data_IF_581845293823
#
_entry.id   IF_581845293823
#
_cell.length_a   1.000
_cell.length_b   1.000
_cell.length_c   1.000
_cell.angle_alpha   90.00
_cell.angle_beta   90.00
_cell.angle_gamma   90.00
#
_symmetry.space_group_name_H-M   'P 1'
#
loop_
_entity.id
_entity.type
_entity.pdbx_description
1 polymer ?
#
# COMPACT_ATOMS: atom_id res chain seq x y z
N UNK A 1 -16.09 16.63 5.99
CA UNK A 1 -14.87 15.93 5.65
C UNK A 1 -14.89 14.61 5.91
N UNK A 2 -14.47 13.52 5.15
CA UNK A 2 -14.70 12.02 5.66
C UNK A 2 -12.85 11.94 6.45
N UNK A 3 -13.27 11.53 7.56
CA UNK A 3 -12.00 11.56 8.41
C UNK A 3 -11.18 9.91 7.68
N UNK A 4 -10.28 10.02 6.40
CA UNK A 4 -9.90 9.04 6.02
C UNK A 4 -8.97 7.76 6.82
N UNK A 5 -8.42 8.70 7.71
CA UNK A 5 -7.21 8.40 9.11
C UNK A 5 -8.49 7.11 9.99
N UNK A 6 -9.65 7.49 10.13
CA UNK A 6 -10.15 6.99 10.83
C UNK A 6 -10.81 5.48 10.47
N UNK A 7 -11.27 5.67 8.87
CA UNK A 7 -11.69 4.57 8.11
C UNK A 7 -10.79 3.94 7.79
N UNK A 8 -9.51 4.00 7.64
CA UNK A 8 -7.93 3.56 7.33
C UNK A 8 -7.52 2.45 8.62
N UNK A 9 -7.69 2.79 9.70
CA UNK A 9 -7.43 2.17 10.98
C UNK A 9 -8.77 1.32 11.17
N UNK A 10 -9.87 1.91 10.85
CA UNK A 10 -11.41 0.59 10.72
C UNK A 10 -10.93 -0.39 10.05
N UNK A 11 -10.87 -0.28 8.90
CA UNK A 11 -10.78 -1.72 7.34
C UNK A 11 -9.73 -1.89 7.37
N UNK A 12 -8.37 -1.69 8.00
CA UNK A 12 -7.35 -2.31 8.18
C UNK A 12 -7.21 -3.04 9.40
N UNK A 13 -7.69 -3.10 10.89
CA UNK A 13 -7.11 -3.53 11.73
C UNK A 13 -8.25 -3.36 12.75
N UNK A 14 -9.55 -2.62 13.32
CA UNK A 14 -10.53 -2.14 13.94
C UNK A 14 -10.28 -2.15 15.21
N UNK A 15 -11.22 -2.94 15.97
CA UNK A 15 -10.69 -2.83 17.66
C UNK A 15 -9.67 -4.59 18.02
N UNK A 16 -9.41 -5.55 17.13
CA UNK A 16 -9.32 -6.93 17.10
C UNK A 16 -10.26 -7.70 17.19
N UNK A 17 -11.54 -7.40 17.79
CA UNK A 17 -12.89 -8.06 18.32
C UNK A 17 -13.38 -8.25 17.45
N UNK A 18 -14.05 -7.69 15.98
CA UNK A 18 -14.73 -8.08 15.44
C UNK A 18 -14.25 -8.37 13.74
N UNK A 19 -13.16 -9.06 13.77
CA UNK A 19 -12.49 -9.48 12.30
C UNK A 19 -12.18 -10.51 12.59
N UNK A 20 -12.45 -11.68 11.23
CA UNK A 20 -11.47 -13.12 11.56
C UNK A 20 -10.67 -13.04 10.72
N UNK A 21 -9.07 -12.46 11.02
CA UNK A 21 -8.54 -12.82 10.01
C UNK A 21 -7.88 -13.69 9.04
N UNK A 22 -8.10 -14.84 9.53
CA UNK A 22 -7.61 -16.41 8.71
C UNK A 22 -8.61 -16.36 7.65
N UNK A 23 -9.64 -15.67 7.64
CA UNK A 23 -10.61 -16.00 6.77
C UNK A 23 -10.33 -15.21 5.12
N UNK A 24 -10.19 -15.81 3.85
CA UNK A 24 -9.70 -15.55 2.45
C UNK A 24 -10.01 -14.28 2.44
N UNK A 25 -11.15 -13.74 3.01
CA UNK A 25 -11.40 -11.86 3.21
C UNK A 25 -12.50 -11.64 3.58
N UNK A 26 -12.68 -10.67 4.35
CA UNK A 26 -13.98 -10.31 5.36
C UNK A 26 -14.93 -9.21 4.63
N UNK A 27 -15.78 -9.02 4.51
CA UNK A 27 -16.30 -7.64 3.75
C UNK A 27 -17.20 -6.59 5.06
N UNK A 28 -16.57 -5.61 5.32
CA UNK A 28 -16.79 -4.79 6.73
C UNK A 28 -18.04 -3.64 6.01
N UNK A 29 -18.99 -3.70 7.14
CA UNK A 29 -19.61 -2.50 6.65
C UNK A 29 -19.81 -1.50 8.26
N UNK A 30 -19.20 -0.46 7.76
CA UNK A 30 -19.33 0.47 8.77
C UNK A 30 -20.70 1.39 8.94
N UNK A 31 -21.03 1.34 10.31
CA UNK A 31 -22.95 1.98 10.83
C UNK A 31 -22.92 3.35 9.40
N UNK A 32 -21.78 4.01 9.28
CA UNK A 32 -22.20 4.85 8.35
C UNK A 32 -22.20 4.70 6.73
N UNK A 33 -22.58 3.21 6.74
CA UNK A 33 -22.37 2.97 5.33
C UNK A 33 -21.03 2.81 4.68
N UNK A 34 -19.97 3.51 4.91
CA UNK A 34 -18.48 2.75 4.59
C UNK A 34 -17.94 1.39 4.38
N UNK A 35 -17.80 0.95 3.01
CA UNK A 35 -17.81 -0.66 3.31
C UNK A 35 -16.24 -0.88 2.84
N UNK A 36 -15.43 -1.55 2.99
CA UNK A 36 -14.17 -2.16 2.40
C UNK A 36 -13.89 -3.87 2.54
N UNK A 37 -13.39 -4.27 1.91
CA UNK A 37 -12.72 -6.03 1.55
C UNK A 37 -10.86 -6.14 2.56
N UNK A 38 -11.64 -6.50 3.75
CA UNK A 38 -10.29 -7.10 4.70
C UNK A 38 -10.32 -8.48 3.90
N UNK A 39 -8.71 -8.79 3.86
CA UNK A 39 -8.33 -10.06 3.27
C UNK A 39 -7.35 -10.44 3.67
N UNK A 40 -6.72 -11.49 3.91
CA UNK A 40 -5.61 -12.41 3.84
C UNK A 40 -4.89 -12.44 2.93
N UNK A 41 -3.83 -12.20 2.64
CA UNK A 41 -2.77 -12.11 1.68
C UNK A 41 -2.17 -13.45 1.17
N UNK A 42 -1.88 -14.63 1.98
CA UNK A 42 -1.20 -15.92 1.54
C UNK A 42 -1.93 -16.56 0.31
N UNK A 43 -2.77 -16.54 0.43
CA UNK A 43 -3.66 -16.96 -0.60
C UNK A 43 -3.67 -16.55 -1.92
N UNK A 44 -2.91 -15.60 -1.81
CA UNK A 44 -3.23 -14.63 -3.68
C UNK A 44 -2.48 -13.33 -3.52
N UNK A 45 -2.67 -12.99 -4.65
CA UNK A 45 -2.28 -11.53 -4.86
C UNK A 45 -3.03 -10.53 -5.06
N UNK A 46 -4.33 -10.51 -4.58
CA UNK A 46 -5.15 -9.71 -4.64
C UNK A 46 -5.92 -9.21 -5.99
N UNK A 47 -5.41 -9.74 -7.06
CA UNK A 47 -5.99 -9.95 -8.45
C UNK A 47 -7.37 -9.98 -8.42
N UNK A 48 -7.63 -11.42 -7.77
CA UNK A 48 -8.97 -12.03 -7.10
C UNK A 48 -9.97 -11.30 -6.77
N UNK A 49 -9.62 -10.91 -5.74
CA UNK A 49 -10.22 -9.95 -4.86
C UNK A 49 -11.03 -8.51 -5.42
N UNK A 50 -9.49 -8.03 -5.93
CA UNK A 50 -9.95 -6.74 -6.86
C UNK A 50 -10.92 -7.25 -8.29
N UNK A 51 -11.05 -8.13 -8.64
CA UNK A 51 -11.95 -8.70 -9.58
C UNK A 51 -13.59 -8.49 -8.59
N UNK A 52 -13.55 -9.39 -7.55
CA UNK A 52 -14.28 -9.44 -6.95
C UNK A 52 -15.01 -7.98 -6.37
N UNK A 53 -14.66 -7.46 -5.77
CA UNK A 53 -15.18 -5.78 -5.38
C UNK A 53 -15.54 -5.52 -6.49
N UNK A 54 -14.79 -5.36 -7.64
CA UNK A 54 -15.40 -4.27 -8.88
C UNK A 54 -16.74 -4.74 -9.66
N UNK A 55 -17.09 -5.98 -9.43
CA UNK A 55 -18.22 -7.14 -9.50
C UNK A 55 -19.14 -6.77 -8.66
N UNK A 56 -18.50 -6.85 -7.38
CA UNK A 56 -19.93 -6.74 -6.50
C UNK A 56 -20.51 -5.28 -6.23
N UNK A 57 -19.29 -4.39 -6.44
CA UNK A 57 -19.57 -2.87 -6.56
C UNK A 57 -20.60 -2.28 -7.22
N UNK A 58 -20.33 -3.11 -8.93
CA UNK A 58 -21.46 -2.56 -10.36
C UNK A 58 -22.75 -3.28 -9.60
N UNK A 59 -22.74 -4.45 -9.39
CA UNK A 59 -23.96 -5.30 -8.92
C UNK A 59 -24.67 -4.84 -7.83
N UNK A 60 -24.10 -4.34 -7.05
CA UNK A 60 -25.00 -3.26 -5.95
C UNK A 60 -24.97 -1.91 -6.08
N UNK A 61 -24.62 -1.35 -6.98
CA UNK A 61 -24.98 -0.10 -7.01
C UNK A 61 -26.07 -0.01 -8.41
N UNK A 62 -25.88 -0.94 -9.39
CA UNK A 62 -26.45 -0.76 -10.43
C UNK A 62 -27.86 -1.33 -10.78
N UNK A 63 -27.95 -2.58 -9.69
CA UNK A 63 -28.90 -3.52 -9.09
C UNK A 63 -29.08 -4.04 -8.23
N UNK A 64 -29.30 -2.92 -7.29
CA UNK A 64 -29.70 -3.27 -5.91
C UNK A 64 -30.96 -4.07 -5.91
N UNK A 65 -30.77 -4.90 -5.26
CA UNK A 65 -32.00 -6.15 -4.70
C UNK A 65 -32.45 -5.53 -3.72
N UNK A 66 -32.54 -4.79 -2.78
CA UNK A 66 -32.94 -4.20 -1.65
C UNK A 66 -32.94 -2.77 -1.57
N UNK A 67 -33.86 -1.84 -1.06
CA UNK A 67 -33.67 -0.37 -0.84
C UNK A 67 -33.52 0.14 0.17
N UNK A 68 -33.86 1.31 0.98
CA UNK A 68 -33.23 2.18 1.72
C UNK A 68 -35.16 2.32 2.23
N UNK A 69 -36.34 1.90 1.62
CA UNK A 69 -37.49 1.77 1.63
C UNK A 69 -37.73 0.96 1.82
N UNK A 70 -37.14 -0.45 1.17
CA UNK A 70 -37.76 -1.63 1.68
C UNK A 70 -37.64 -2.89 2.79
N UNK A 71 -39.09 -3.00 3.05
CA UNK A 71 -39.84 -3.96 4.21
C UNK A 71 -38.72 -5.31 4.43
N UNK A 72 -38.03 -5.45 5.64
CA UNK A 72 -37.65 -6.95 5.74
C UNK A 72 -38.68 -8.11 5.64
N UNK A 73 -38.42 -9.33 4.91
CA UNK A 73 -38.96 -10.22 4.83
C UNK A 73 -39.89 -10.36 6.38
N UNK A 74 -41.36 -10.82 6.23
CA UNK A 74 -41.62 -11.51 7.67
C UNK A 74 -41.46 -12.81 7.95
N UNK A 75 -40.21 -13.32 8.31
CA UNK A 75 -39.63 -14.51 8.25
C UNK A 75 -38.79 -14.74 9.98
N UNK A 76 -38.65 -15.70 10.47
CA UNK A 76 -38.37 -15.63 11.63
C UNK A 76 -37.00 -16.10 11.41
N UNK A 77 -36.14 -14.96 11.46
CA UNK A 77 -34.67 -15.16 12.34
C UNK A 77 -34.10 -15.75 13.14
N UNK A 78 -34.87 -15.79 14.18
CA UNK A 78 -34.35 -16.89 15.47
C UNK A 78 -34.05 -17.82 15.15
N UNK A 79 -35.11 -18.82 14.56
CA UNK A 79 -34.83 -20.51 13.71
C UNK A 79 -33.61 -20.44 12.71
N UNK A 80 -33.38 -18.89 11.67
CA UNK A 80 -32.31 -19.04 10.65
C UNK A 80 -31.09 -19.18 11.15
N UNK A 81 -30.72 -17.99 12.21
CA UNK A 81 -29.14 -17.36 12.79
C UNK A 81 -29.29 -17.98 13.80
N UNK A 82 -27.90 -18.48 13.72
CA UNK A 82 -27.17 -19.39 15.17
C UNK A 82 -26.44 -19.04 15.48
N UNK A 83 -25.69 -18.01 16.42
CA UNK A 83 -25.09 -17.37 17.24
C UNK A 83 -23.98 -19.00 17.58
N UNK A 84 -22.85 -18.58 17.12
CA UNK A 84 -21.68 -19.46 17.23
C UNK A 84 -21.24 -19.10 19.00
N UNK A 85 -21.57 -20.45 19.85
CA UNK A 85 -20.81 -20.17 21.26
C UNK A 85 -19.50 -21.20 21.64
N UNK A 86 -18.78 -20.68 22.31
CA UNK A 86 -17.11 -21.19 22.24
C UNK A 86 -16.97 -21.64 23.15
N UNK A 87 -16.67 -22.49 24.42
CA UNK A 87 -16.22 -22.90 25.24
C UNK A 87 -15.04 -22.53 25.52
N UNK A 88 -14.59 -21.78 26.73
CA UNK A 88 -13.74 -21.17 26.63
C UNK A 88 -12.96 -21.58 28.22
N UNK A 89 -11.53 -22.15 28.15
CA UNK A 89 -11.05 -22.90 28.78
C UNK A 89 -10.35 -21.47 29.78
N UNK A 90 -9.38 -22.13 30.74
CA UNK A 90 -8.50 -20.82 31.65
C UNK A 90 -7.52 -20.11 30.74
N UNK A 91 -6.79 -21.40 29.86
CA UNK A 91 -5.88 -21.15 29.18
C UNK A 91 -6.12 -20.42 27.97
N UNK A 92 -7.19 -20.54 27.39
CA UNK A 92 -7.71 -20.26 26.26
C UNK A 92 -8.00 -18.57 26.33
N UNK A 93 -9.13 -18.59 27.71
CA UNK A 93 -9.12 -16.85 27.67
C UNK A 93 -7.53 -15.79 27.97
N UNK A 94 -6.66 -16.82 28.76
CA UNK A 94 -5.19 -16.30 29.07
C UNK A 94 -4.75 -15.90 27.92
N UNK A 95 -4.84 -16.75 26.64
CA UNK A 95 -4.34 -16.70 25.18
C UNK A 95 -5.10 -15.48 24.64
N UNK A 96 -6.48 -15.18 24.72
CA UNK A 96 -7.09 -13.96 24.20
C UNK A 96 -6.60 -12.50 24.83
N UNK A 97 -6.54 -12.58 26.35
CA UNK A 97 -6.03 -11.75 26.56
C UNK A 97 -4.55 -11.25 26.27
N UNK A 98 -3.68 -12.26 26.26
CA UNK A 98 -2.23 -12.04 25.44
C UNK A 98 -2.13 -11.43 23.97
N UNK A 99 -3.15 -12.18 23.28
CA UNK A 99 -3.47 -12.00 22.04
C UNK A 99 -3.78 -10.54 21.75
N UNK A 100 -4.68 -10.25 22.66
CA UNK A 100 -5.87 -7.91 22.64
C UNK A 100 -4.39 -7.28 23.51
N UNK A 101 -3.65 -7.71 24.41
CA UNK A 101 -2.06 -6.85 24.53
C UNK A 101 -1.07 -6.95 23.72
N UNK A 102 -0.86 -8.07 23.14
CA UNK A 102 0.13 -8.05 21.64
C UNK A 102 -0.58 -7.16 20.65
N UNK A 103 -2.11 -7.30 20.48
CA UNK A 103 -2.82 -6.28 19.39
C UNK A 103 -2.24 -4.59 19.52
N UNK A 104 -3.20 -4.40 20.47
CA UNK A 104 -3.13 -3.03 21.74
C UNK A 104 -1.38 -2.67 20.98
N UNK A 105 -0.83 -3.10 21.86
CA UNK A 105 0.42 -2.67 21.79
C UNK A 105 1.72 -2.74 20.29
N UNK A 106 0.93 -3.40 19.34
CA UNK A 106 1.48 -3.22 17.84
C UNK A 106 0.58 -2.29 17.08
N UNK A 107 -0.96 -1.87 17.27
CA UNK A 107 -1.58 -0.69 16.76
C UNK A 107 -1.34 0.63 17.37
N UNK A 108 -0.96 0.43 18.89
CA UNK A 108 -0.72 2.10 19.47
C UNK A 108 0.59 2.44 18.40
N UNK A 109 1.49 1.76 18.13
CA UNK A 109 2.50 1.88 17.02
C UNK A 109 2.37 2.67 15.73
N UNK A 110 1.00 2.25 15.07
CA UNK A 110 0.91 2.50 13.26
C UNK A 110 0.18 3.93 13.77
N UNK A 111 0.84 4.49 12.43
CA UNK A 111 0.13 6.04 12.02
C UNK A 111 -0.03 6.15 10.86
N UNK A 112 -1.33 6.42 10.36
CA UNK A 112 -2.09 6.11 8.66
C UNK A 112 -2.17 7.84 8.78
N UNK A 113 -1.73 8.18 7.70
CA UNK A 113 -2.77 9.32 7.30
C UNK A 113 -2.72 9.74 5.47
N UNK A 114 -3.17 10.36 5.33
CA UNK A 114 -3.91 10.62 3.43
C UNK A 114 -3.96 11.70 2.92
N UNK A 115 -3.18 11.61 1.35
CA UNK A 115 -3.05 12.93 0.95
C UNK A 115 -3.97 12.95 -0.36
N UNK A 116 -4.25 13.51 -0.64
CA UNK A 116 -5.03 13.82 -1.66
C UNK A 116 -4.43 15.30 -2.77
N UNK A 117 -3.88 15.15 -3.73
CA UNK A 117 -3.26 16.07 -4.76
C UNK A 117 -4.39 16.23 -5.90
N UNK A 118 -4.94 17.20 -5.39
CA UNK A 118 -5.68 17.95 -6.29
C UNK A 118 -5.32 18.77 -7.49
N UNK A 119 -3.58 19.05 -7.74
CA UNK A 119 -3.41 19.89 -8.96
C UNK A 119 -3.31 19.58 -10.08
N UNK A 120 -3.53 18.00 -10.73
CA UNK A 120 -3.71 17.42 -11.09
C UNK A 120 -3.93 15.47 -11.15
N UNK A 121 -3.97 14.82 -12.10
CA UNK A 121 -3.35 13.83 -12.20
C UNK A 121 -3.03 12.72 -13.29
N UNK A 122 -4.14 11.29 -13.06
CA UNK A 122 -3.80 10.21 -14.58
C UNK A 122 -4.11 11.45 -15.82
N UNK A 123 -4.95 12.07 -16.40
CA UNK A 123 -5.43 12.80 -17.89
C UNK A 123 -4.47 13.71 -17.65
N UNK A 124 -4.00 14.82 -16.89
CA UNK A 124 -3.08 15.21 -17.43
C UNK A 124 -1.85 14.76 -17.58
N UNK A 125 -1.39 14.19 -16.88
CA UNK A 125 0.08 13.25 -17.41
C UNK A 125 0.21 12.12 -18.65
N UNK A 126 -0.93 11.70 -19.18
CA UNK A 126 -1.52 11.15 -19.80
C UNK A 126 -1.02 11.86 -21.46
N UNK A 127 -1.84 13.05 -21.15
CA UNK A 127 -1.75 14.41 -22.33
C UNK A 127 -0.20 14.52 -22.80
N UNK A 128 1.10 14.62 -21.59
CA UNK A 128 2.15 14.71 -21.73
C UNK A 128 2.50 14.02 -21.64
N UNK A 129 1.46 12.31 -22.34
CA UNK A 129 3.19 11.15 -22.59
C UNK A 129 3.70 10.41 -21.30
N UNK A 130 3.11 10.89 -19.96
CA UNK A 130 3.96 10.76 -18.94
C UNK A 130 3.02 9.22 -18.09
N UNK A 131 3.91 8.22 -17.90
CA UNK A 131 3.20 7.58 -17.32
C UNK A 131 2.69 7.64 -15.62
N UNK A 132 1.48 7.52 -15.24
CA UNK A 132 1.26 8.65 -13.94
C UNK A 132 2.33 7.15 -12.97
N UNK A 133 2.45 6.65 -12.78
CA UNK A 133 2.53 5.58 -11.82
C UNK A 133 4.27 5.50 -11.51
N UNK A 134 4.81 5.61 -13.11
CA UNK A 134 6.20 6.46 -12.67
C UNK A 134 6.61 7.58 -12.39
N UNK A 135 5.50 8.61 -12.66
CA UNK A 135 5.90 10.21 -11.47
C UNK A 135 5.24 9.59 -10.00
N UNK A 136 4.67 9.20 -9.59
CA UNK A 136 4.28 8.52 -8.44
C UNK A 136 5.33 8.42 -7.40
N UNK A 137 5.54 7.11 -8.37
CA UNK A 137 7.39 6.70 -8.08
C UNK A 137 8.77 7.63 -7.25
N UNK A 138 8.61 8.39 -8.56
CA UNK A 138 9.58 9.38 -8.37
C UNK A 138 9.08 10.52 -7.50
N UNK A 139 7.88 10.80 -6.98
CA UNK A 139 8.04 11.66 -6.17
C UNK A 139 7.95 10.71 -4.88
N UNK A 140 7.89 9.77 -4.89
CA UNK A 140 8.11 9.20 -3.52
C UNK A 140 9.71 8.84 -2.94
N UNK A 141 10.65 9.08 -4.14
CA UNK A 141 11.55 8.98 -3.88
C UNK A 141 12.41 10.47 -3.64
N UNK A 142 11.86 11.68 -4.64
CA UNK A 142 11.94 12.48 -3.83
C UNK A 142 11.82 13.38 -2.75
N UNK A 143 10.44 12.33 -2.27
CA UNK A 143 9.69 13.26 -0.59
C UNK A 143 10.71 12.61 0.69
N UNK A 144 11.27 10.99 0.26
CA UNK A 144 11.90 10.44 0.64
C UNK A 144 13.30 10.73 1.24
N UNK A 145 13.95 11.23 0.12
CA UNK A 145 15.15 11.58 0.38
C UNK A 145 15.28 13.35 0.74
N UNK A 146 14.41 14.10 0.29
CA UNK A 146 13.44 15.17 1.23
C UNK A 146 13.97 15.56 2.53
N UNK A 147 13.10 14.19 3.03
CA UNK A 147 12.62 14.11 4.60
C UNK A 147 14.14 13.50 5.35
N UNK A 148 14.45 12.53 4.59
CA UNK A 148 15.74 11.77 5.29
C UNK A 148 17.05 11.69 4.67
N UNK A 149 17.19 12.84 3.76
CA UNK A 149 18.72 12.55 3.44
C UNK A 149 19.16 11.76 2.19
N UNK A 150 18.71 10.31 2.51
CA UNK A 150 18.98 9.24 1.91
C UNK A 150 18.16 8.62 0.55
N UNK A 151 18.98 7.97 -0.18
CA UNK A 151 18.18 6.82 -1.23
C UNK A 151 17.75 5.39 -0.43
N UNK A 152 16.70 4.66 -0.96
CA UNK A 152 16.91 3.27 0.47
C UNK A 152 15.97 2.55 -0.49
N UNK A 153 15.91 1.19 -0.62
CA UNK A 153 15.35 -0.25 -1.11
C UNK A 153 13.92 0.21 -0.83
N UNK A 154 13.44 0.16 -2.43
CA UNK A 154 12.40 0.63 -2.84
C UNK A 154 11.79 -0.90 -3.60
N UNK A 155 10.19 -1.09 -3.02
CA UNK A 155 9.71 -2.48 -3.59
C UNK A 155 8.24 -1.95 -4.17
N UNK A 156 7.98 -2.37 -5.23
CA UNK A 156 6.92 -1.83 -6.21
C UNK A 156 6.28 -3.20 -6.58
N UNK A 157 4.94 -3.59 -6.64
CA UNK A 157 4.50 -4.98 -6.76
C UNK A 157 3.87 -4.87 -8.59
N UNK A 158 4.20 -6.28 -8.92
CA UNK A 158 3.93 -6.09 -10.66
C UNK A 158 3.41 -7.32 -10.57
N UNK A 159 2.37 -7.51 -11.11
CA UNK A 159 1.49 -9.17 -11.43
C UNK A 159 2.72 -9.58 -12.68
N UNK A 160 2.46 -10.73 -12.68
CA UNK A 160 2.65 -12.15 -13.45
C UNK A 160 1.65 -13.13 -14.16
N UNK A 161 0.84 -12.46 -13.92
CA UNK A 161 -0.93 -13.39 -13.70
C UNK A 161 -1.03 -13.66 -15.40
N UNK A 162 0.19 -12.75 -16.62
CA UNK A 162 0.11 -13.67 -17.74
C UNK A 162 0.37 -14.92 -18.10
N UNK A 163 1.03 -15.53 -17.24
CA UNK A 163 2.20 -16.94 -17.17
C UNK A 163 1.18 -17.28 -16.62
N UNK A 164 1.52 -19.07 -16.12
CA UNK A 164 1.02 -19.90 -15.86
C UNK A 164 1.07 -20.10 -14.46
N UNK A 165 0.39 -19.94 -13.58
CA UNK A 165 0.53 -20.05 -11.88
C UNK A 165 1.49 -18.74 -11.62
N UNK A 166 1.31 -17.58 -12.75
CA UNK A 166 2.15 -16.47 -12.22
C UNK A 166 1.37 -15.71 -10.75
N UNK A 167 2.40 -15.41 -10.33
CA UNK A 167 2.42 -14.60 -9.21
C UNK A 167 2.69 -13.15 -9.06
N UNK A 168 3.60 -12.39 -8.18
CA UNK A 168 4.32 -11.50 -8.33
C UNK A 168 5.49 -10.99 -8.98
N UNK A 169 6.07 -10.48 -9.22
CA UNK A 169 7.45 -9.64 -9.55
C UNK A 169 7.69 -8.48 -8.46
N UNK A 170 9.25 -7.86 -8.29
CA UNK A 170 9.43 -6.37 -7.97
C UNK A 170 9.46 -5.78 -8.66
N UNK A 171 9.17 -4.55 -8.55
CA UNK A 171 9.59 -3.34 -9.35
C UNK A 171 11.00 -2.67 -8.29
N UNK A 172 11.62 -2.58 -8.94
CA UNK A 172 12.85 -1.37 -8.23
C UNK A 172 12.98 0.44 -8.76
N UNK A 173 11.90 1.09 -8.31
CA UNK A 173 12.06 2.34 -8.81
C UNK A 173 12.57 3.19 -8.21
N UNK A 174 13.44 2.62 -6.76
CA UNK A 174 14.67 3.42 -6.21
C UNK A 174 15.85 2.93 -7.92
N UNK A 175 16.50 3.77 -8.77
CA UNK A 175 17.21 3.70 -10.11
C UNK A 175 18.19 4.94 -10.00
N UNK A 176 19.11 4.93 -10.46
CA UNK A 176 20.56 6.17 -10.96
C UNK A 176 19.61 7.30 -11.54
N UNK A 177 18.46 6.76 -11.97
CA UNK A 177 17.95 7.99 -13.04
C UNK A 177 16.75 8.78 -11.97
N UNK A 178 16.26 7.94 -10.82
CA UNK A 178 15.26 8.59 -10.08
C UNK A 178 16.05 9.32 -9.01
N UNK A 179 17.47 8.60 -8.28
CA UNK A 179 18.04 9.51 -7.73
C UNK A 179 18.67 10.41 -7.75
N UNK A 180 19.15 10.74 -9.22
CA UNK A 180 19.84 11.77 -10.04
C UNK A 180 18.54 12.77 -10.24
N UNK A 181 17.17 12.41 -10.78
CA UNK A 181 16.35 13.58 -10.50
C UNK A 181 16.31 14.19 -9.37
N UNK A 182 15.89 13.19 -8.22
CA UNK A 182 15.74 13.70 -6.28
C UNK A 182 16.91 14.55 -6.02
N UNK A 183 18.03 14.47 -6.56
CA UNK A 183 18.94 15.03 -6.01
C UNK A 183 18.68 16.44 -6.86
N UNK A 184 18.61 16.71 -8.13
CA UNK A 184 18.57 17.89 -8.63
C UNK A 184 17.26 18.72 -8.28
N UNK A 185 16.15 18.32 -7.43
CA UNK A 185 15.11 19.24 -7.01
C UNK A 185 15.93 19.76 -5.77
N UNK A 186 15.74 18.57 -4.87
CA UNK A 186 16.21 18.65 -3.20
C UNK A 186 17.34 19.62 -2.80
N UNK A 187 18.41 19.00 -3.95
CA UNK A 187 19.71 19.96 -3.23
C UNK A 187 20.39 20.74 -3.82
N UNK A 188 19.65 20.90 -4.98
CA UNK A 188 20.57 21.70 -6.30
C UNK A 188 19.28 22.81 -6.61
N UNK A 189 18.55 23.18 -5.99
CA UNK A 189 17.53 24.28 -6.45
C UNK A 189 18.37 25.24 -7.26
N UNK A 190 17.75 25.70 -8.23
CA UNK A 190 17.75 27.09 -8.95
C UNK A 190 19.51 26.85 -9.93
N UNK A 191 19.98 25.59 -9.75
CA UNK A 191 21.06 25.34 -10.44
C UNK A 191 20.80 24.58 -12.05
N UNK A 192 19.67 23.92 -12.09
CA UNK A 192 18.97 23.95 -13.61
C UNK A 192 17.88 24.71 -14.13
N UNK A 193 18.04 24.81 -15.22
CA UNK A 193 17.02 25.44 -16.40
C UNK A 193 15.80 24.23 -16.14
N UNK A 194 14.44 25.29 -16.56
CA UNK A 194 13.28 24.18 -16.42
C UNK A 194 13.62 23.38 -17.61
N UNK A 195 14.05 23.32 -18.75
CA UNK A 195 14.65 22.84 -19.86
C UNK A 195 14.88 21.60 -19.07
N UNK A 196 16.24 22.02 -18.43
CA UNK A 196 16.91 20.68 -18.02
C UNK A 196 16.13 19.61 -17.53
N UNK A 197 15.80 20.13 -16.25
CA UNK A 197 14.59 19.26 -15.30
C UNK A 197 13.37 18.70 -16.32
N UNK A 198 12.95 19.24 -17.17
CA UNK A 198 12.17 19.07 -17.81
C UNK A 198 13.15 17.44 -18.89
N UNK A 199 14.11 17.44 -19.44
CA UNK A 199 14.97 16.51 -19.91
C UNK A 199 15.60 15.12 -18.93
N UNK A 200 15.78 16.15 -17.92
CA UNK A 200 15.68 14.64 -16.54
C UNK A 200 14.33 13.45 -16.26
N UNK A 201 13.58 14.65 -15.66
CA UNK A 201 11.96 13.82 -15.97
C UNK A 201 12.05 12.60 -16.79
N UNK A 202 11.80 13.37 -17.88
CA UNK A 202 11.90 12.48 -19.40
C UNK A 202 12.51 11.18 -19.63
N UNK A 203 14.09 11.42 -18.64
CA UNK A 203 14.64 10.37 -18.86
C UNK A 203 14.25 9.20 -17.62
N UNK A 204 13.60 9.50 -16.68
CA UNK A 204 13.26 8.99 -15.51
C UNK A 204 12.16 8.21 -16.18
N UNK A 205 11.16 8.60 -16.48
CA UNK A 205 9.91 7.96 -16.94
C UNK A 205 10.13 7.18 -18.35
N UNK A 206 11.22 7.47 -19.44
CA UNK A 206 11.35 6.38 -20.06
C UNK A 206 12.71 4.78 -19.45
N UNK A 207 12.80 5.43 -18.35
CA UNK A 207 13.77 3.97 -18.29
C UNK A 207 13.43 3.50 -16.47
N UNK A 208 12.28 4.38 -16.25
CA UNK A 208 11.02 3.53 -15.45
C UNK A 208 9.72 2.71 -16.43
N UNK A 209 10.17 2.25 -17.41
CA UNK A 209 9.82 1.56 -18.36
C UNK A 209 9.60 0.30 -17.53
N UNK A 210 8.26 -0.56 -17.21
CA UNK A 210 9.23 -1.25 -16.01
C UNK A 210 9.37 -2.66 -17.43
N UNK A 211 10.38 -3.54 -16.78
CA UNK A 211 10.84 -4.70 -17.22
C UNK A 211 9.50 -5.49 -18.28
N UNK A 212 9.41 -6.11 -19.38
CA UNK A 212 8.47 -7.29 -19.01
C UNK A 212 8.17 -7.69 -17.82
N UNK A 213 6.98 -8.41 -17.43
CA UNK A 213 6.76 -9.01 -15.87
C UNK A 213 7.37 -10.42 -16.38
N UNK A 214 7.91 -10.77 -15.36
CA UNK A 214 8.28 -12.41 -15.21
C UNK A 214 10.24 -11.73 -15.80
N UNK A 215 10.97 -10.62 -16.27
CA UNK A 215 12.15 -10.52 -16.15
C UNK A 215 12.89 -9.47 -15.23
N UNK A 216 12.32 -9.92 -13.95
CA UNK A 216 12.76 -9.01 -12.79
C UNK A 216 13.70 -10.69 -12.04
N UNK A 217 14.89 -10.00 -11.13
CA UNK A 217 15.81 -10.36 -10.48
C UNK A 217 15.36 -10.90 -9.12
N UNK A 218 14.56 -10.05 -8.48
CA UNK A 218 14.48 -10.82 -7.15
C UNK A 218 13.90 -11.64 -6.86
N UNK A 219 12.19 -12.41 -7.74
CA UNK A 219 11.71 -13.74 -7.73
C UNK A 219 13.10 -14.74 -8.29
N UNK A 220 13.88 -14.32 -8.83
CA UNK A 220 15.05 -15.72 -9.71
C UNK A 220 15.67 -16.12 -8.57
N UNK A 221 16.27 -14.82 -7.46
CA UNK A 221 17.30 -14.99 -7.25
C UNK A 221 16.65 -15.66 -5.76
N UNK A 222 15.19 -15.84 -5.64
CA UNK A 222 14.41 -16.08 -4.08
C UNK A 222 14.18 -17.21 -4.52
N UNK A 223 14.13 -17.74 -5.87
CA UNK A 223 13.85 -19.40 -6.12
C UNK A 223 15.05 -19.83 -6.05
N UNK A 224 16.80 -19.42 -6.40
CA UNK A 224 17.71 -20.49 -6.54
C UNK A 224 18.12 -20.12 -4.50
N UNK A 225 17.73 -19.06 -4.27
CA UNK A 225 18.27 -19.52 -2.46
C UNK A 225 17.06 -20.86 -1.96
N UNK A 226 15.96 -20.83 -2.12
CA UNK A 226 14.80 -21.69 -1.87
C UNK A 226 15.25 -22.81 -2.61
N UNK A 227 15.73 -23.41 -3.58
CA UNK A 227 16.40 -24.29 -3.70
C UNK A 227 17.60 -25.50 -3.50
N UNK A 228 18.66 -24.15 -3.12
CA UNK A 228 19.65 -24.19 -2.02
C UNK A 228 19.26 -24.83 -0.82
N UNK A 229 18.35 -24.31 -0.36
CA UNK A 229 18.37 -24.81 1.10
C UNK A 229 17.25 -25.66 1.14
N UNK A 230 16.73 -26.17 0.24
CA UNK A 230 15.73 -27.13 0.27
C UNK A 230 16.20 -28.48 -0.04
N UNK A 231 17.96 -28.71 -0.77
CA UNK A 231 18.78 -29.62 -0.68
C UNK A 231 19.79 -29.58 0.42
N UNK A 232 19.81 -28.57 1.63
CA UNK A 232 20.55 -28.30 2.25
C UNK A 232 21.74 -28.35 1.94
N UNK A 233 22.07 -27.92 0.88
CA UNK A 233 23.34 -26.87 0.35
C UNK A 233 23.64 -25.56 1.26
N UNK A 234 25.22 -25.53 1.48
CA UNK A 234 25.43 -23.87 1.89
C UNK A 234 24.67 -23.13 1.18
N UNK A 235 24.42 -21.76 1.38
CA UNK A 235 24.21 -20.78 0.50
C UNK A 235 25.56 -19.93 -0.45
N UNK A 236 25.46 -19.71 -1.89
CA UNK A 236 26.45 -18.81 -2.39
C UNK A 236 26.98 -17.60 -1.54
N UNK A 237 28.29 -16.98 -1.25
CA UNK A 237 28.61 -15.86 -0.96
C UNK A 237 27.29 -14.50 -0.61
N UNK A 238 26.67 -14.52 -2.37
CA UNK A 238 25.86 -13.52 -2.51
C UNK A 238 24.38 -13.42 -2.01
N UNK A 239 24.14 -14.44 -1.04
CA UNK A 239 23.14 -14.62 -0.26
C UNK A 239 23.49 -14.33 1.58
N UNK A 240 24.60 -14.05 1.99
CA UNK A 240 25.14 -13.54 2.97
C UNK A 240 26.01 -12.06 2.67
N UNK A 241 26.00 -11.51 1.53
CA UNK A 241 26.42 -10.15 1.30
C UNK A 241 25.58 -9.12 2.17
N UNK A 242 25.82 -8.10 3.19
CA UNK A 242 25.49 -7.43 3.54
C UNK A 242 24.32 -6.32 2.88
N UNK A 243 24.88 -6.58 0.94
CA UNK A 243 23.87 -6.29 0.46
C UNK A 243 22.63 -6.32 -0.49
N UNK A 244 22.79 -8.08 0.10
CA UNK A 244 21.21 -8.52 -0.16
C UNK A 244 20.55 -8.51 0.72
N UNK A 245 20.75 -8.33 1.72
CA UNK A 245 20.01 -8.22 3.25
C UNK A 245 19.52 -7.02 3.03
N UNK A 246 20.18 -5.77 2.26
CA UNK A 246 19.97 -4.23 2.27
C UNK A 246 18.70 -4.38 1.16
N UNK A 247 19.00 -4.91 0.04
CA UNK A 247 18.09 -5.03 -0.65
C UNK A 247 16.56 -5.53 -0.51
N UNK A 248 16.76 -6.05 -0.35
CA UNK A 248 15.57 -7.43 0.68
C UNK A 248 14.94 -6.79 1.75
N UNK A 249 15.62 -5.25 2.32
CA UNK A 249 15.02 -4.55 3.67
C UNK A 249 14.19 -3.21 3.09
N UNK A 250 12.77 -3.32 2.83
CA UNK A 250 12.27 -2.67 1.52
C UNK A 250 11.34 -1.64 2.22
N UNK A 251 12.47 -0.41 3.14
CA UNK A 251 12.08 0.72 3.41
C UNK A 251 10.51 1.02 3.09
N UNK A 252 11.02 1.69 1.86
CA UNK A 252 9.28 1.87 0.79
C UNK A 252 8.43 0.54 0.33
N UNK A 253 7.87 0.19 0.61
CA UNK A 253 6.77 -0.69 0.39
C UNK A 253 6.02 0.16 -0.24
N UNK A 254 5.50 -0.43 -1.79
CA UNK A 254 4.56 0.38 -2.77
C UNK A 254 3.60 -0.36 -3.10
N UNK A 255 2.40 -0.18 -3.81
CA UNK A 255 1.42 -1.14 -4.50
C UNK A 255 0.53 -0.01 -4.90
N UNK A 256 0.01 -0.26 -6.09
CA UNK A 256 -1.08 0.57 -6.92
C UNK A 256 -2.10 -0.22 -7.15
N UNK A 257 -3.50 0.33 -6.32
CA UNK A 257 -4.49 0.10 -7.17
C UNK A 257 -5.40 0.77 -7.85
N UNK A 258 -6.01 0.67 -8.96
CA UNK A 258 -6.62 1.10 -9.69
C UNK A 258 -8.44 0.45 -10.06
N UNK A 259 -9.41 1.04 -9.67
CA UNK A 259 -10.61 0.82 -9.99
C UNK A 259 -11.66 2.05 -9.50
N UNK A 260 -12.44 1.79 -10.57
CA UNK A 260 -13.72 3.26 -9.74
C UNK A 260 -14.89 2.84 -8.73
N UNK A 261 -14.11 1.93 -8.47
CA UNK A 261 -14.98 0.76 -7.16
C UNK A 261 -14.09 0.98 -5.61
N UNK A 262 -12.89 1.63 -5.85
CA UNK A 262 -11.76 1.77 -4.90
C UNK A 262 -11.55 3.18 -4.65
N UNK A 263 -12.44 3.48 -3.91
CA UNK A 263 -12.29 4.98 -2.63
C UNK A 263 -10.63 5.40 -2.32
N UNK A 264 -10.08 4.00 -1.42
CA UNK A 264 -8.76 4.53 -0.64
C UNK A 264 -8.37 2.47 -0.18
N UNK A 265 -7.21 2.73 -0.52
CA UNK A 265 -6.36 1.18 0.25
C UNK A 265 -5.44 1.62 0.69
N UNK A 266 -5.00 0.50 1.68
CA UNK A 266 -3.95 0.43 2.58
C UNK A 266 -4.03 -0.57 2.98
N UNK A 267 -2.10 -0.37 2.92
CA UNK A 267 -1.28 -2.39 3.64
C UNK A 267 -0.29 -1.59 4.97
N UNK A 268 -0.19 -2.73 5.79
CA UNK A 268 0.80 -2.57 6.65
C UNK A 268 2.30 -2.53 6.53
N UNK A 269 3.30 -1.59 6.74
CA UNK A 269 4.52 -1.79 6.33
C UNK A 269 5.27 -3.43 6.97
N UNK A 270 6.09 -3.60 6.23
CA UNK A 270 6.08 -5.10 5.72
C UNK A 270 7.68 -5.54 7.14
N UNK A 271 8.41 -4.21 7.92
CA UNK A 271 9.46 -4.21 8.31
C UNK A 271 9.01 -3.09 9.80
N UNK A 272 9.86 -3.18 10.83
CA UNK A 272 9.96 -2.49 11.90
C UNK A 272 10.26 -0.81 11.65
N UNK A 273 11.02 -0.85 10.55
CA UNK A 273 11.47 0.26 10.31
C UNK A 273 10.88 0.93 8.62
N UNK A 274 9.76 0.05 8.46
CA UNK A 274 9.47 0.45 7.32
C UNK A 274 8.47 1.58 7.09
N UNK A 275 8.35 2.09 5.59
CA UNK A 275 7.05 3.52 5.69
C UNK A 275 6.14 2.59 4.47
N UNK A 276 5.59 2.05 4.61
CA UNK A 276 4.05 1.28 3.92
C UNK A 276 3.19 2.93 2.79
N UNK A 277 3.48 2.99 1.75
CA UNK A 277 2.74 3.60 0.74
C UNK A 277 2.08 3.06 -0.03
N UNK A 278 0.98 3.29 0.15
CA UNK A 278 -0.15 2.80 -0.78
C UNK A 278 -1.19 3.89 -1.37
N UNK A 279 -0.75 3.63 -3.21
CA UNK A 279 -1.59 4.53 -3.56
C UNK A 279 -2.82 3.61 -4.14
N UNK A 280 -3.81 4.44 -3.89
CA UNK A 280 -5.44 3.98 -4.27
C UNK A 280 -5.60 4.82 -5.43
N UNK A 281 -4.40 4.69 -6.63
CA UNK A 281 -4.91 5.65 -7.84
C UNK A 281 -4.19 6.68 -7.91
N UNK A 282 -3.42 7.71 -9.09
CA UNK A 282 -3.14 8.71 -9.19
C UNK A 282 -4.43 9.54 -9.62
N UNK A 283 -5.90 9.60 -9.37
CA UNK A 283 -6.96 10.18 -9.67
C UNK A 283 -7.85 10.21 -8.54
N UNK A 284 -7.47 9.27 -7.40
CA UNK A 284 -8.74 9.33 -6.12
C UNK A 284 -7.36 9.21 -4.99
N UNK A 285 -6.52 10.00 -4.23
CA UNK A 285 -6.08 10.00 -3.01
C UNK A 285 -4.82 9.03 -2.79
N UNK A 286 -3.60 9.21 -2.20
CA UNK A 286 -2.83 8.51 -1.51
C UNK A 286 -2.58 8.03 -0.01
N UNK A 287 -2.56 6.68 0.62
CA UNK A 287 -2.37 6.32 1.82
C UNK A 287 -1.44 6.14 2.19
N UNK A 288 -0.72 7.05 2.72
CA UNK A 288 1.28 6.52 3.80
C UNK A 288 0.72 6.06 5.05
N UNK A 289 1.02 4.81 4.98
CA UNK A 289 1.66 3.98 6.60
C UNK A 289 2.70 3.74 7.33
N UNK A 290 2.50 4.19 8.41
CA UNK A 290 3.87 4.22 8.97
C UNK A 290 3.55 3.46 10.30
N UNK A 291 4.86 3.08 11.07
CA UNK A 291 4.95 2.77 12.25
C UNK A 291 5.84 3.67 12.90
N UNK A 292 5.43 4.21 13.43
CA UNK A 292 5.81 5.81 14.28
C UNK A 292 6.99 6.69 13.75
N UNK A 293 6.34 7.84 13.10
CA UNK A 293 7.21 8.67 12.67
C UNK A 293 6.53 10.32 13.33
N UNK A 294 7.22 11.18 13.88
CA UNK A 294 6.54 11.89 14.52
C UNK A 294 7.35 13.16 13.70
N UNK A 295 6.61 13.53 12.75
CA UNK A 295 6.46 14.31 11.88
C UNK A 295 6.41 15.49 12.16
N UNK A 296 7.08 16.55 12.71
CA UNK A 296 7.56 17.50 13.69
C UNK A 296 7.03 18.28 11.74
N UNK A 297 5.87 19.08 12.09
CA UNK A 297 6.10 20.04 10.59
C UNK A 297 6.33 21.28 11.11
N UNK A 298 7.85 21.63 10.97
CA UNK A 298 8.49 22.79 10.98
C UNK A 298 7.91 23.57 9.92
N UNK A 299 6.74 24.61 11.12
CA UNK A 299 6.48 25.79 10.07
C UNK A 299 7.29 26.74 10.62
N UNK A 300 8.15 27.34 9.91
CA UNK A 300 8.91 28.20 9.12
C UNK A 300 7.92 29.12 9.26
N UNK A 301 7.19 29.92 10.52
CA UNK A 301 6.47 31.48 10.34
C UNK A 301 7.32 32.02 10.02
N UNK A 302 8.04 33.01 8.56
CA UNK A 302 8.19 33.72 8.53
C UNK A 302 7.57 35.15 8.33
N UNK A 303 7.18 35.23 8.97
CA UNK A 303 6.10 36.70 9.17
C UNK A 303 6.75 37.98 8.29
N UNK A 304 6.36 38.48 7.44
CA UNK A 304 7.00 39.61 6.78
C UNK A 304 5.65 40.42 7.23
N UNK A 305 6.20 41.82 8.03
CA UNK A 305 4.90 42.93 8.04
C UNK A 305 5.32 43.77 7.19
N UNK A 306 4.58 44.03 6.43
CA UNK A 306 4.00 45.23 5.48
C UNK A 306 3.14 46.10 6.40
N UNK A 307 3.32 47.22 6.72
CA UNK A 307 3.24 48.27 7.40
C UNK A 307 3.44 49.69 6.42
N UNK A 308 2.34 50.32 6.38
CA UNK A 308 2.23 51.50 5.00
C UNK A 308 1.42 51.42 3.90
#
# INVERSE_FOLDING_TARGET
MRDHIHISHNMLHGDGCNRWYDKSFSVVIAKDGNAAINFEHSWGDGVAVLRFQNEVFKDTTEKPIVHPSSAPAAVDSASAVRRLQFNLDGELKHGIQNAKENFDAAVSKLTIDALEFKKGGKEQLKKSKLSPDAVAQLAFQMGFLRQYGQTTATYESCSTAAFKHGRTETIRPATIHTKRCSHAFVHEPGKHSVEELKAIIYTVLLRLVFHPPGQGFDRHLFALRYLANSKGESLHSLYTDPAYSSINHNILSTSTLTSPAVSLGGLLPSSRMDLGWDTASMTTGSAVTCRHIRLEMCTSSSSVSTSH
#
